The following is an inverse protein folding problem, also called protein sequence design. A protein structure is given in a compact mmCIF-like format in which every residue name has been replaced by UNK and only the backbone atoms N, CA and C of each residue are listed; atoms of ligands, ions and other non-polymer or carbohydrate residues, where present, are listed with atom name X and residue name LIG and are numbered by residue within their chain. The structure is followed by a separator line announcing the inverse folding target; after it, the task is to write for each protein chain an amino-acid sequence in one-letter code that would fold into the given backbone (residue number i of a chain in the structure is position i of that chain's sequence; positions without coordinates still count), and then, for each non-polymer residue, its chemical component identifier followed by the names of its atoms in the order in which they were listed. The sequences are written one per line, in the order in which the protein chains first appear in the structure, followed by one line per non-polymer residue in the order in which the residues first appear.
data_IF_115294675791
#
_entry.id   IF_115294675791
#
_cell.length_a   1.000
_cell.length_b   1.000
_cell.length_c   1.000
_cell.angle_alpha   90.00
_cell.angle_beta   90.00
_cell.angle_gamma   90.00
#
_symmetry.space_group_name_H-M   'P 1'
#
loop_
_entity.id
_entity.type
_entity.pdbx_description
1 polymer ?
#
# COMPACT_ATOMS: atom_id res chain seq x y z
N UNK A 1 -23.73 15.60 -5.08
CA UNK A 1 -22.26 15.22 -4.54
C UNK A 1 -22.42 14.21 -3.64
N UNK A 2 -22.19 12.93 -4.48
CA UNK A 2 -22.06 11.59 -3.48
C UNK A 2 -20.78 11.76 -3.09
N UNK A 3 -20.65 12.42 -1.90
CA UNK A 3 -19.43 11.89 -0.67
C UNK A 3 -19.63 10.59 0.07
N UNK A 4 -19.49 9.54 -0.97
CA UNK A 4 -19.44 8.58 0.05
C UNK A 4 -17.76 8.53 0.45
N UNK A 5 -17.37 7.74 1.67
CA UNK A 5 -15.97 7.38 1.92
C UNK A 5 -15.30 6.82 1.36
N UNK A 6 -15.56 6.60 -0.44
CA UNK A 6 -14.69 6.06 -1.09
C UNK A 6 -12.99 6.64 -1.03
N UNK A 7 -12.23 6.20 -0.41
CA UNK A 7 -11.08 5.85 -0.59
C UNK A 7 -10.66 6.71 -2.11
N UNK A 8 -10.24 8.12 -2.28
CA UNK A 8 -9.77 8.42 -3.56
C UNK A 8 -8.89 7.51 -4.49
N UNK A 9 -9.17 7.76 -5.25
CA UNK A 9 -8.94 6.38 -6.79
C UNK A 9 -7.09 6.94 -7.07
N UNK A 10 -7.09 8.26 -6.23
CA UNK A 10 -5.25 8.59 -6.63
C UNK A 10 -4.86 8.04 -4.95
N UNK A 11 -5.10 7.45 -4.34
CA UNK A 11 -4.41 7.60 -3.22
C UNK A 11 -4.69 6.05 -3.21
N UNK A 12 -5.35 5.04 -3.69
CA UNK A 12 -5.14 3.69 -3.92
C UNK A 12 -3.85 3.87 -5.01
N UNK A 13 -3.99 3.91 -6.07
CA UNK A 13 -3.45 4.25 -7.24
C UNK A 13 -1.74 4.46 -6.59
N UNK A 14 -1.61 5.49 -6.07
CA UNK A 14 -0.32 5.77 -5.39
C UNK A 14 0.16 5.11 -4.20
N UNK A 15 -0.80 4.60 -3.24
CA UNK A 15 -0.51 3.38 -3.05
C UNK A 15 0.09 1.87 -3.72
N UNK A 16 -0.75 1.38 -4.71
CA UNK A 16 -0.33 0.31 -5.46
C UNK A 16 0.83 0.36 -6.30
N UNK A 17 1.46 1.89 -6.62
CA UNK A 17 2.71 2.01 -7.21
C UNK A 17 3.91 2.17 -6.20
N UNK A 18 4.06 2.48 -4.86
CA UNK A 18 4.93 2.01 -3.60
C UNK A 18 4.99 0.77 -3.70
N UNK A 19 3.80 -0.23 -3.38
CA UNK A 19 4.32 -1.04 -3.19
C UNK A 19 4.72 -2.06 -4.26
N UNK A 20 4.38 -1.90 -5.58
CA UNK A 20 4.71 -2.30 -6.93
C UNK A 20 6.14 -2.21 -6.96
N UNK A 21 6.80 -0.81 -6.72
CA UNK A 21 8.07 -0.29 -6.72
C UNK A 21 8.89 -0.76 -5.28
N UNK A 22 8.18 -1.67 -4.55
CA UNK A 22 8.92 -2.04 -3.21
C UNK A 22 9.22 -3.83 -4.03
N UNK A 23 8.12 -4.34 -4.46
CA UNK A 23 8.44 -5.49 -4.88
C UNK A 23 9.00 -5.52 -6.19
N UNK A 24 9.19 -4.71 -6.93
CA UNK A 24 10.12 -4.58 -8.05
C UNK A 24 11.63 -4.53 -7.80
N UNK A 25 12.08 -3.50 -6.88
CA UNK A 25 13.48 -2.58 -6.69
C UNK A 25 13.88 -3.23 -5.35
N UNK A 26 12.55 -3.65 -4.26
CA UNK A 26 12.93 -4.23 -2.80
C UNK A 26 12.80 -3.04 -1.84
N UNK A 27 12.57 -3.44 -0.67
CA UNK A 27 12.25 -2.65 0.20
C UNK A 27 13.27 -1.18 0.91
N UNK A 28 14.66 -1.80 0.97
CA UNK A 28 15.65 -1.61 1.13
C UNK A 28 15.90 -0.72 0.42
N UNK A 29 16.16 -0.02 -0.26
CA UNK A 29 16.62 1.25 -1.83
C UNK A 29 15.51 2.08 -1.75
N UNK A 30 13.80 1.78 -1.36
CA UNK A 30 12.90 2.45 -1.35
C UNK A 30 12.62 3.20 0.45
N UNK A 31 13.28 2.61 1.17
CA UNK A 31 13.05 3.42 2.60
C UNK A 31 14.15 4.62 2.66
N UNK A 32 14.10 5.61 1.41
CA UNK A 32 14.89 7.12 1.38
C UNK A 32 14.36 7.68 2.55
N UNK A 33 13.11 7.58 3.01
CA UNK A 33 12.40 8.78 4.17
C UNK A 33 12.93 8.37 5.12
N UNK A 34 13.56 7.00 5.72
CA UNK A 34 13.99 7.01 7.08
C UNK A 34 13.16 6.73 7.66
N UNK A 35 11.91 5.64 7.57
CA UNK A 35 10.39 5.39 7.49
C UNK A 35 10.78 4.46 8.96
N UNK A 36 10.51 4.18 10.45
CA UNK A 36 10.86 3.46 11.19
C UNK A 36 9.87 2.70 10.95
N UNK A 37 9.80 1.46 10.58
CA UNK A 37 8.93 0.31 10.23
C UNK A 37 8.10 0.58 9.12
N UNK A 38 9.00 0.72 8.25
CA UNK A 38 7.98 1.52 6.56
C UNK A 38 7.09 0.00 6.49
N UNK A 39 7.39 -0.95 6.91
CA UNK A 39 6.32 -2.20 6.37
C UNK A 39 5.00 -2.17 7.09
N UNK A 40 5.17 -1.43 8.53
CA UNK A 40 3.61 -1.46 9.72
C UNK A 40 2.97 -0.33 8.79
N UNK A 41 3.74 0.99 8.62
CA UNK A 41 2.95 2.21 8.30
C UNK A 41 2.33 1.50 6.69
N UNK A 42 3.29 0.77 5.48
CA UNK A 42 2.05 0.23 4.15
C UNK A 42 1.20 -0.28 4.72
N UNK A 43 1.24 -1.45 5.38
CA UNK A 43 0.24 -2.43 6.01
C UNK A 43 -1.30 -1.23 6.62
N UNK A 44 -1.23 -0.62 7.30
CA UNK A 44 -2.04 -0.14 8.06
C UNK A 44 -3.02 0.71 6.88
N UNK A 45 -1.90 1.49 5.84
CA UNK A 45 -2.70 1.70 4.78
C UNK A 45 -3.47 0.85 3.81
N UNK A 46 -2.64 -0.36 3.88
CA UNK A 46 -3.37 -1.58 2.73
C UNK A 46 -4.98 -2.01 3.99
N UNK A 47 -4.78 -1.90 5.15
CA UNK A 47 -6.13 -2.17 5.84
C UNK A 47 -7.37 -1.44 6.15
N UNK A 48 -6.81 -0.07 5.92
CA UNK A 48 -7.48 1.04 5.76
C UNK A 48 -8.33 0.77 4.35
N UNK A 49 -7.40 0.22 3.04
CA UNK A 49 -8.06 0.28 2.05
C UNK A 49 -9.06 -1.01 2.14
N UNK A 50 -8.83 -1.91 2.54
CA UNK A 50 -9.62 -3.00 2.68
C UNK A 50 -10.91 -3.05 3.35
N UNK A 51 -10.79 -2.13 4.31
CA UNK A 51 -11.86 -1.49 5.07
C UNK A 51 -13.11 -1.03 4.54
N UNK A 52 -12.58 -0.10 3.31
CA UNK A 52 -13.03 0.97 2.29
C UNK A 52 -13.62 0.39 0.96
N UNK A 53 -12.56 -0.64 1.21
CA UNK A 53 -13.34 -1.81 -0.39
C UNK A 53 -12.59 -2.83 -0.37
N UNK A 54 -12.93 -3.65 -0.34
CA UNK A 54 -11.92 -5.56 0.37
C UNK A 54 -11.88 -5.50 -1.10
N UNK A 55 -12.23 -5.85 -2.27
CA UNK A 55 -11.27 -6.13 -3.38
C UNK A 55 -10.16 -5.40 -3.86
N UNK A 56 -10.12 -3.78 -3.32
CA UNK A 56 -8.76 -3.15 -3.73
C UNK A 56 -7.82 -3.99 -2.73
N UNK A 57 -8.64 -3.93 -1.43
CA UNK A 57 -7.40 -4.19 -1.01
C UNK A 57 -6.65 -5.46 -0.77
N UNK A 58 -7.94 -6.68 -1.08
CA UNK A 58 -6.90 -7.86 -1.49
C UNK A 58 -6.19 -7.71 -2.68
N UNK A 59 -5.75 -7.34 -3.53
CA UNK A 59 -5.24 -6.73 -4.12
C UNK A 59 -3.71 -6.22 -3.93
N UNK A 60 -3.76 -4.96 -3.13
CA UNK A 60 -2.80 -4.50 -2.15
C UNK A 60 -2.34 -5.31 -1.66
N UNK A 61 -3.39 -6.34 -0.76
CA UNK A 61 -2.32 -7.29 -0.02
C UNK A 61 -1.54 -8.62 -0.53
N UNK A 62 -1.83 -8.80 -1.67
CA UNK A 62 -0.77 -9.76 -2.24
C UNK A 62 -0.22 -8.69 -3.18
N UNK A 63 -0.15 -7.59 -3.24
CA UNK A 63 1.25 -7.35 -3.67
C UNK A 63 2.07 -7.10 -2.40
N UNK A 64 1.55 -6.57 -1.53
CA UNK A 64 2.46 -6.38 -0.01
C UNK A 64 2.99 -7.29 0.41
N UNK A 65 2.52 -8.74 0.69
CA UNK A 65 2.71 -10.26 0.37
C UNK A 65 3.98 -10.43 -0.27
N UNK A 66 3.78 -9.86 -1.33
CA UNK A 66 5.16 -10.39 -2.50
C UNK A 66 6.58 -9.51 -2.13
N UNK A 67 6.36 -8.55 -1.43
CA UNK A 67 7.45 -8.03 -1.04
C UNK A 67 8.28 -8.74 -0.01
N UNK A 68 9.67 -8.36 -0.76
CA UNK A 68 10.92 -9.27 0.29
C UNK A 68 11.27 -8.30 1.22
N UNK A 69 11.06 -8.07 2.65
CA UNK A 69 11.25 -7.89 3.43
C UNK A 69 12.54 -8.49 4.31
N UNK A 70 13.80 -7.97 3.50
CA UNK A 70 15.02 -8.13 3.83
C UNK A 70 15.62 -7.28 4.73
#
# INVERSE_FOLDING_TARGET
MNAHPNVRRADVDRLHAILHNCAVHGSAGQNRAGVPDFRAHLLGRVAWVAAVNPRRGAALRALFDSITWT
#
